data_IF_552488214695
#
_entry.id   IF_552488214695
#
_cell.length_a   1.000
_cell.length_b   1.000
_cell.length_c   1.000
_cell.angle_alpha   90.00
_cell.angle_beta   90.00
_cell.angle_gamma   90.00
#
_symmetry.space_group_name_H-M   'P 1'
#
loop_
_entity.id
_entity.type
_entity.pdbx_description
1 polymer ?
#
# COMPACT_ATOMS: atom_id res chain seq x y z
N UNK A 1 -70.40 -69.62 6.89
CA UNK A 1 -70.65 -70.59 8.38
C UNK A 1 -69.03 -70.84 8.39
N UNK A 2 -68.74 -70.44 10.09
CA UNK A 2 -67.88 -70.58 10.83
C UNK A 2 -66.37 -70.40 10.35
N UNK A 3 -65.70 -69.99 11.14
CA UNK A 3 -64.47 -70.12 11.34
C UNK A 3 -63.31 -69.33 10.94
N UNK A 4 -61.81 -69.16 10.99
CA UNK A 4 -61.21 -68.81 12.25
C UNK A 4 -59.66 -69.13 12.31
N UNK A 5 -58.88 -67.57 12.85
CA UNK A 5 -57.70 -67.42 13.38
C UNK A 5 -56.36 -67.80 12.54
N UNK A 6 -55.67 -66.52 12.57
CA UNK A 6 -54.34 -66.96 13.14
C UNK A 6 -53.23 -66.77 12.20
N UNK A 7 -52.64 -65.92 12.25
CA UNK A 7 -50.77 -65.17 12.98
C UNK A 7 -49.93 -65.79 11.95
N UNK A 8 -48.73 -64.76 11.68
CA UNK A 8 -47.70 -65.11 11.44
C UNK A 8 -46.96 -64.38 9.94
N UNK A 9 -46.58 -63.42 10.52
CA UNK A 9 -45.38 -62.82 10.79
C UNK A 9 -44.17 -62.78 9.75
N UNK A 10 -43.39 -61.74 9.59
CA UNK A 10 -42.58 -61.33 8.84
C UNK A 10 -42.45 -59.75 8.65
N UNK A 11 -41.86 -59.19 9.37
CA UNK A 11 -41.46 -57.30 9.31
C UNK A 11 -40.23 -57.35 8.60
N UNK A 12 -40.20 -56.93 7.34
CA UNK A 12 -38.59 -56.78 6.95
C UNK A 12 -38.41 -55.06 6.64
N UNK A 13 -37.95 -54.36 7.90
CA UNK A 13 -37.26 -53.45 7.98
C UNK A 13 -36.19 -52.91 7.35
N UNK A 14 -36.33 -52.09 6.09
CA UNK A 14 -35.41 -51.92 5.33
C UNK A 14 -34.53 -51.03 5.91
N UNK A 15 -33.50 -51.12 6.73
CA UNK A 15 -32.45 -50.07 6.87
C UNK A 15 -31.94 -49.39 5.71
N UNK A 16 -32.42 -47.71 5.73
CA UNK A 16 -31.62 -47.09 5.12
C UNK A 16 -31.30 -46.51 5.57
N UNK A 17 -29.83 -46.66 5.14
CA UNK A 17 -28.59 -46.19 5.76
C UNK A 17 -28.21 -45.12 5.04
N UNK A 18 -28.54 -43.81 5.80
CA UNK A 18 -28.25 -42.16 5.57
C UNK A 18 -27.08 -41.97 5.63
N UNK A 19 -26.57 -42.16 4.42
CA UNK A 19 -24.72 -41.57 4.81
C UNK A 19 -24.52 -39.92 5.10
N UNK A 20 -24.26 -39.38 5.90
CA UNK A 20 -23.86 -38.30 6.28
C UNK A 20 -22.71 -37.77 5.78
N UNK A 21 -22.44 -37.50 4.41
CA UNK A 21 -21.55 -36.63 3.75
C UNK A 21 -21.44 -35.53 4.82
N UNK A 22 -20.23 -35.81 5.37
CA UNK A 22 -19.30 -34.86 6.81
C UNK A 22 -19.14 -34.27 5.62
N UNK A 23 -19.03 -32.56 4.86
CA UNK A 23 -18.50 -31.72 4.37
C UNK A 23 -17.23 -31.99 4.91
N UNK A 24 -15.74 -32.09 4.02
CA UNK A 24 -15.18 -31.56 4.18
C UNK A 24 -14.31 -29.90 4.12
N UNK A 25 -14.90 -29.30 4.76
CA UNK A 25 -14.43 -27.87 4.61
C UNK A 25 -12.53 -27.66 4.28
N UNK A 26 -12.69 -27.74 2.82
CA UNK A 26 -11.29 -27.61 2.78
C UNK A 26 -11.32 -25.75 3.06
N UNK A 27 -10.57 -25.90 3.93
CA UNK A 27 -9.70 -24.25 4.57
C UNK A 27 -8.79 -24.18 2.87
N UNK A 28 -9.85 -23.36 1.99
CA UNK A 28 -9.10 -22.35 0.94
C UNK A 28 -8.32 -21.15 1.91
N UNK A 29 -7.12 -21.57 2.42
CA UNK A 29 -6.28 -20.45 2.56
C UNK A 29 -6.14 -19.81 1.65
N UNK A 30 -6.11 -18.03 1.83
CA UNK A 30 -6.10 -16.91 0.66
C UNK A 30 -5.17 -17.18 -0.19
N UNK A 31 -5.42 -17.43 -1.42
CA UNK A 31 -4.52 -17.67 -2.75
C UNK A 31 -3.22 -16.50 -2.49
N UNK A 32 -2.19 -16.84 -1.96
CA UNK A 32 -0.79 -16.22 -2.15
C UNK A 32 -0.45 -15.53 -3.56
N UNK A 33 -1.20 -14.26 -3.90
CA UNK A 33 -1.31 -14.30 -5.28
C UNK A 33 0.13 -14.10 -5.76
N UNK A 34 0.85 -14.76 -6.90
CA UNK A 34 2.48 -14.34 -6.91
C UNK A 34 2.80 -13.56 -7.36
N UNK A 35 3.60 -12.54 -6.43
CA UNK A 35 4.00 -10.80 -6.82
C UNK A 35 4.61 -11.03 -8.08
N UNK A 36 4.42 -10.11 -9.01
CA UNK A 36 4.57 -9.47 -10.17
C UNK A 36 6.11 -9.56 -10.75
N UNK A 37 6.90 -9.38 -11.50
CA UNK A 37 7.98 -8.89 -11.98
C UNK A 37 7.51 -7.41 -12.33
N UNK A 38 8.99 -6.35 -11.51
CA UNK A 38 8.81 -4.96 -11.86
C UNK A 38 8.98 -4.79 -12.96
N UNK A 39 8.09 -3.59 -13.57
CA UNK A 39 8.71 -2.85 -14.78
C UNK A 39 10.24 -2.08 -14.60
N UNK A 40 11.20 -3.01 -15.06
CA UNK A 40 12.83 -2.63 -14.52
C UNK A 40 13.19 -2.02 -13.29
N UNK A 41 14.48 -1.99 -12.61
CA UNK A 41 14.65 -1.40 -11.79
C UNK A 41 14.84 0.19 -11.81
N UNK A 42 13.56 0.57 -10.87
CA UNK A 42 13.82 1.77 -10.87
C UNK A 42 14.82 2.58 -9.71
N UNK A 43 15.60 3.37 -9.71
CA UNK A 43 17.18 3.71 -8.90
C UNK A 43 16.47 4.54 -7.51
N UNK A 44 16.56 4.07 -6.36
CA UNK A 44 16.26 4.76 -5.58
C UNK A 44 17.42 6.02 -5.19
N UNK A 45 16.63 6.97 -5.21
CA UNK A 45 17.54 8.16 -5.14
C UNK A 45 17.93 8.59 -3.16
N UNK A 46 19.09 7.92 -2.98
CA UNK A 46 19.20 8.31 -1.23
C UNK A 46 20.19 9.61 -1.57
N UNK A 47 20.22 10.60 -1.09
CA UNK A 47 20.95 11.70 -0.63
C UNK A 47 23.01 10.90 -0.12
N UNK A 48 23.72 11.55 -0.85
CA UNK A 48 24.87 10.91 -0.40
C UNK A 48 25.01 11.39 1.39
N UNK A 49 25.17 12.71 1.47
CA UNK A 49 25.31 13.06 2.69
C UNK A 49 23.74 13.02 3.77
N UNK A 50 24.38 12.68 5.03
CA UNK A 50 23.38 12.25 5.60
C UNK A 50 22.87 13.31 6.83
N UNK A 51 21.62 13.40 6.77
CA UNK A 51 21.34 14.51 8.05
C UNK A 51 20.09 14.17 8.77
N UNK A 52 20.57 13.78 9.89
CA UNK A 52 19.82 13.02 11.22
C UNK A 52 18.72 13.31 11.18
N UNK A 53 17.60 13.44 11.31
CA UNK A 53 16.15 13.63 11.29
C UNK A 53 15.85 13.01 13.22
N UNK A 54 16.12 11.46 13.18
CA UNK A 54 15.84 11.01 14.64
C UNK A 54 17.15 9.99 14.72
N UNK A 55 16.81 8.98 15.79
CA UNK A 55 17.46 7.60 16.23
C UNK A 55 16.17 6.81 16.06
N UNK A 56 16.48 5.25 16.47
CA UNK A 56 15.99 3.91 17.13
C UNK A 56 17.32 3.91 18.03
N UNK A 57 16.87 3.42 19.09
CA UNK A 57 17.42 3.17 20.23
C UNK A 57 17.16 1.62 20.18
N UNK A 58 18.01 0.87 20.54
CA UNK A 58 17.95 -0.63 20.39
C UNK A 58 18.34 -0.87 21.52
N UNK A 59 17.04 -2.30 22.29
CA UNK A 59 17.31 -2.40 23.24
C UNK A 59 17.66 -3.80 23.04
N UNK A 60 18.39 -4.69 23.77
CA UNK A 60 17.84 -6.26 23.84
C UNK A 60 17.66 -6.92 24.88
N UNK A 61 16.42 -8.03 25.40
CA UNK A 61 15.89 -8.68 26.36
C UNK A 61 16.72 -9.39 26.65
N UNK A 62 17.57 -9.20 27.87
CA UNK A 62 18.11 -10.72 28.57
C UNK A 62 17.28 -10.55 30.34
N UNK A 63 17.71 -11.86 30.57
CA UNK A 63 17.24 -12.48 31.75
C UNK A 63 15.60 -11.79 31.79
N UNK A 64 15.28 -11.38 31.17
CA UNK A 64 13.60 -10.64 31.54
C UNK A 64 13.58 -8.72 31.45
N UNK A 65 14.96 -8.56 31.52
CA UNK A 65 15.40 -7.25 31.57
C UNK A 65 15.90 -6.86 30.42
N UNK A 66 15.48 -5.17 29.88
CA UNK A 66 15.72 -4.32 28.56
C UNK A 66 16.98 -3.67 29.10
N UNK A 67 17.95 -3.91 28.11
CA UNK A 67 19.32 -2.95 28.13
C UNK A 67 19.76 -2.19 26.91
N UNK A 68 19.84 -1.35 27.21
CA UNK A 68 19.76 -0.39 25.80
C UNK A 68 21.36 -0.85 24.94
N UNK A 69 21.42 -1.05 24.24
CA UNK A 69 22.65 -1.48 23.19
C UNK A 69 22.85 -0.90 22.19
N UNK A 70 22.18 0.38 21.63
CA UNK A 70 22.90 1.03 20.60
C UNK A 70 22.15 2.12 20.46
N UNK A 71 22.26 3.20 19.77
CA UNK A 71 21.27 4.40 19.26
C UNK A 71 21.62 4.16 17.55
N UNK A 72 21.10 3.84 16.56
CA UNK A 72 20.90 4.21 15.37
C UNK A 72 20.68 5.51 14.82
N UNK A 73 21.37 6.42 14.17
CA UNK A 73 20.73 7.34 13.43
C UNK A 73 20.46 7.27 12.08
N UNK A 74 18.92 7.90 11.60
CA UNK A 74 18.28 7.75 10.61
C UNK A 74 18.11 9.14 9.61
N UNK A 75 17.90 9.80 9.03
CA UNK A 75 17.39 10.31 8.10
C UNK A 75 16.47 10.04 7.45
N UNK A 76 15.59 10.94 6.39
CA UNK A 76 14.45 10.83 5.05
C UNK A 76 14.83 9.64 4.38
N UNK A 77 16.27 9.04 4.26
CA UNK A 77 15.93 7.98 3.29
C UNK A 77 16.43 6.86 3.98
N UNK A 78 15.87 5.54 2.92
CA UNK A 78 15.87 4.34 3.79
C UNK A 78 17.98 3.74 3.86
N UNK A 79 18.36 3.65 5.16
CA UNK A 79 19.66 3.42 5.23
C UNK A 79 19.40 2.24 5.84
N UNK A 80 20.55 1.65 5.68
CA UNK A 80 21.62 0.36 6.38
C UNK A 80 22.03 0.68 7.70
N UNK A 81 21.79 0.45 8.74
CA UNK A 81 22.43 0.32 9.71
C UNK A 81 22.76 -1.13 10.54
N UNK A 82 23.98 -0.83 11.33
CA UNK A 82 24.39 -2.55 11.75
C UNK A 82 24.78 -2.35 13.30
N UNK A 83 24.45 -3.15 14.08
CA UNK A 83 25.12 -2.89 15.65
C UNK A 83 25.54 -4.30 16.29
N UNK A 84 26.73 -4.68 16.45
CA UNK A 84 26.87 -6.10 17.24
C UNK A 84 26.25 -6.05 18.30
N UNK A 85 25.52 -7.11 18.52
CA UNK A 85 24.65 -7.27 20.40
C UNK A 85 25.11 -7.81 21.19
N UNK A 86 26.85 -8.99 20.65
CA UNK A 86 27.45 -9.13 21.63
C UNK A 86 27.45 -11.14 21.26
N UNK A 87 28.03 -11.62 22.12
CA UNK A 87 27.71 -12.94 22.04
C UNK A 87 26.58 -13.50 22.99
N UNK A 88 25.31 -13.70 22.28
CA UNK A 88 23.95 -14.41 22.52
C UNK A 88 24.21 -15.58 22.96
N UNK A 89 25.86 -16.39 23.20
CA UNK A 89 25.07 -17.62 24.00
C UNK A 89 24.27 -18.51 24.83
N UNK A 90 23.67 -17.15 25.37
CA UNK A 90 22.80 -17.43 26.18
C UNK A 90 20.85 -17.74 26.26
N UNK A 91 21.34 -17.35 24.83
CA UNK A 91 19.78 -17.29 24.34
C UNK A 91 18.89 -18.25 23.47
N UNK A 92 18.89 -20.02 24.29
CA UNK A 92 18.59 -20.97 24.02
C UNK A 92 16.97 -20.85 23.48
N UNK A 93 16.22 -20.52 23.93
CA UNK A 93 14.85 -19.26 23.13
C UNK A 93 14.52 -18.41 21.97
N UNK A 94 15.57 -18.39 21.40
CA UNK A 94 15.78 -16.90 20.81
C UNK A 94 16.10 -15.39 21.42
N UNK A 95 16.08 -14.44 20.35
CA UNK A 95 16.40 -13.01 20.48
C UNK A 95 15.28 -12.20 20.50
N UNK A 96 15.20 -11.57 21.74
CA UNK A 96 14.22 -10.41 21.45
C UNK A 96 14.63 -9.13 21.26
N UNK A 97 15.09 -8.00 20.44
CA UNK A 97 15.54 -6.94 20.36
C UNK A 97 13.68 -5.92 20.59
N UNK A 98 14.01 -4.50 20.99
CA UNK A 98 13.23 -3.32 21.04
C UNK A 98 13.42 -2.57 20.33
N UNK A 99 12.71 -2.22 19.54
CA UNK A 99 13.20 -0.67 18.96
C UNK A 99 11.90 0.16 19.32
N UNK A 100 12.62 1.70 19.82
CA UNK A 100 12.20 2.53 20.01
C UNK A 100 12.82 3.69 19.37
N UNK A 101 11.56 4.56 18.70
CA UNK A 101 12.05 5.87 18.33
C UNK A 101 12.03 7.43 18.74
N UNK A 102 13.15 7.66 18.95
CA UNK A 102 13.54 9.50 19.18
C UNK A 102 13.73 10.20 18.18
N UNK A 103 12.60 11.43 18.64
CA UNK A 103 13.06 12.49 17.82
C UNK A 103 12.63 12.34 16.50
N UNK A 104 12.40 13.65 15.57
CA UNK A 104 11.48 13.34 14.07
C UNK A 104 10.69 12.31 13.86
N UNK A 105 10.15 13.27 12.55
CA UNK A 105 8.91 12.64 11.83
C UNK A 105 8.61 11.46 12.02
N UNK A 106 7.36 11.15 10.97
CA UNK A 106 6.91 9.79 10.67
C UNK A 106 8.37 8.69 10.75
N UNK A 107 8.04 7.42 10.96
CA UNK A 107 9.09 6.66 10.47
C UNK A 107 8.79 5.05 10.19
N UNK A 108 9.54 4.71 9.56
CA UNK A 108 9.48 3.19 8.86
C UNK A 108 10.73 2.37 8.56
N UNK A 109 10.33 0.61 9.35
CA UNK A 109 11.42 0.08 8.60
C UNK A 109 10.93 -1.00 7.52
N UNK A 110 12.03 -0.99 6.88
CA UNK A 110 11.79 -1.77 5.69
C UNK A 110 12.37 -3.53 5.66
N UNK A 111 13.70 -3.56 6.43
CA UNK A 111 13.95 -4.72 6.86
C UNK A 111 14.55 -4.57 8.11
N UNK A 112 14.87 -5.54 8.84
CA UNK A 112 15.03 -6.12 10.08
C UNK A 112 15.82 -7.32 10.03
N UNK A 113 16.72 -7.38 10.72
CA UNK A 113 17.77 -8.98 10.32
C UNK A 113 18.78 -9.09 11.50
N UNK A 114 18.72 -10.40 12.17
CA UNK A 114 19.40 -10.74 12.67
C UNK A 114 20.54 -11.89 12.92
N UNK A 115 21.82 -11.43 12.63
CA UNK A 115 22.78 -12.02 11.43
C UNK A 115 22.14 -13.08 10.13
N UNK A 116 21.89 -12.24 9.44
CA UNK A 116 21.11 -12.78 7.95
C UNK A 116 19.59 -13.10 8.36
N UNK A 117 19.11 -13.45 9.71
CA UNK A 117 17.75 -13.94 9.72
C UNK A 117 16.28 -13.19 10.00
N UNK A 118 15.21 -12.55 9.31
CA UNK A 118 14.41 -12.10 9.16
C UNK A 118 13.63 -12.42 10.70
N UNK A 119 13.12 -11.80 11.84
CA UNK A 119 11.84 -11.98 12.94
C UNK A 119 11.27 -12.88 11.98
N UNK A 120 10.78 -13.77 13.51
CA UNK A 120 9.79 -14.73 13.49
C UNK A 120 8.51 -13.98 14.29
N UNK A 121 8.13 -13.03 14.64
CA UNK A 121 7.64 -12.54 15.54
C UNK A 121 7.57 -11.17 15.51
N UNK A 122 6.98 -10.29 15.45
CA UNK A 122 6.51 -8.73 16.02
C UNK A 122 5.65 -8.07 16.88
N UNK A 123 5.77 -7.38 17.80
CA UNK A 123 4.98 -7.62 18.87
C UNK A 123 4.85 -5.45 18.72
N UNK A 124 3.75 -4.77 18.95
CA UNK A 124 3.26 -3.39 19.02
C UNK A 124 2.97 -2.70 17.78
N UNK A 125 2.91 -3.77 16.90
CA UNK A 125 1.72 -3.41 15.53
C UNK A 125 1.03 -3.71 15.30
N UNK A 126 0.19 -3.22 14.34
CA UNK A 126 -1.29 -3.99 13.78
C UNK A 126 -0.93 -4.86 12.65
N UNK A 127 0.23 -4.07 12.29
CA UNK A 127 0.22 -5.36 10.83
C UNK A 127 0.67 -7.13 11.13
N UNK A 128 -0.63 -7.68 11.01
CA UNK A 128 -0.88 -9.18 10.95
C UNK A 128 0.75 -10.00 10.33
N UNK A 129 1.25 -9.09 9.38
CA UNK A 129 1.98 -9.82 8.22
C UNK A 129 3.32 -9.24 8.62
N UNK A 130 3.71 -8.50 9.63
CA UNK A 130 4.29 -8.03 9.93
C UNK A 130 6.22 -8.60 9.44
N UNK A 131 6.20 -10.02 10.08
CA UNK A 131 7.38 -10.91 9.93
C UNK A 131 7.93 -10.34 8.59
N UNK A 132 6.95 -10.81 7.87
CA UNK A 132 7.15 -11.23 6.00
C UNK A 132 7.58 -9.73 5.18
N UNK A 133 6.45 -8.57 5.87
CA UNK A 133 7.17 -7.17 5.34
C UNK A 133 8.36 -7.01 5.67
N UNK A 134 9.08 -7.11 6.67
CA UNK A 134 10.04 -6.78 6.95
C UNK A 134 11.27 -7.79 6.74
N UNK A 135 10.85 -8.82 6.18
CA UNK A 135 12.04 -9.79 5.90
C UNK A 135 12.75 -9.80 4.62
N UNK A 136 12.76 -8.70 3.95
CA UNK A 136 13.44 -8.39 2.65
C UNK A 136 13.72 -6.32 2.74
N UNK A 137 14.58 -6.51 1.90
CA UNK A 137 14.49 -4.95 1.50
C UNK A 137 13.95 -4.66 -0.14
N UNK A 138 12.83 -4.48 0.10
CA UNK A 138 12.13 -3.91 -1.19
C UNK A 138 10.83 -2.95 -1.57
N UNK A 139 10.91 -2.42 -0.22
CA UNK A 139 10.24 -0.88 0.10
C UNK A 139 8.69 -1.27 1.04
N UNK A 140 9.08 -2.81 1.11
CA UNK A 140 7.54 -3.03 1.86
C UNK A 140 7.46 -3.05 3.27
N UNK A 141 7.01 -1.91 3.53
CA UNK A 141 7.34 -1.13 5.42
C UNK A 141 6.01 -1.89 6.30
N UNK A 142 6.78 -1.33 7.75
CA UNK A 142 5.81 -1.45 8.81
C UNK A 142 5.99 0.03 9.02
N UNK A 143 4.66 0.53 9.85
CA UNK A 143 5.27 1.78 10.21
C UNK A 143 6.06 1.53 11.71
N UNK A 144 6.52 2.06 12.02
CA UNK A 144 7.46 2.68 13.28
C UNK A 144 7.44 3.70 13.73
N UNK A 145 6.63 4.85 13.32
CA UNK A 145 6.39 6.22 13.50
C UNK A 145 6.37 6.52 15.48
N UNK A 146 5.07 5.28 16.22
CA UNK A 146 4.90 5.63 17.22
C UNK A 146 4.87 4.15 17.96
N UNK A 147 4.94 4.61 19.83
CA UNK A 147 5.02 3.00 20.46
C UNK A 147 6.56 2.25 20.56
N UNK A 148 6.40 1.54 20.54
CA UNK A 148 7.68 0.53 20.66
C UNK A 148 7.19 -0.83 19.49
N UNK A 149 8.33 -1.16 19.01
CA UNK A 149 8.67 -2.14 18.55
C UNK A 149 9.13 -3.61 18.87
N UNK A 150 8.64 -4.73 19.41
CA UNK A 150 9.69 -5.85 19.97
C UNK A 150 10.01 -6.73 18.60
N UNK A 151 11.35 -7.36 18.69
CA UNK A 151 11.32 -8.27 17.29
C UNK A 151 11.76 -9.05 17.59
N UNK A 152 11.20 -10.50 17.96
CA UNK A 152 12.00 -11.82 18.10
C UNK A 152 12.60 -12.80 16.97
N UNK A 153 13.53 -12.85 17.26
CA UNK A 153 14.39 -13.76 16.03
C UNK A 153 14.93 -15.00 16.68
N UNK A 154 14.86 -15.86 15.55
CA UNK A 154 16.05 -17.03 15.90
C UNK A 154 17.01 -16.81 16.13
N UNK A 155 17.55 -17.88 17.53
CA UNK A 155 18.65 -17.98 17.69
C UNK A 155 20.18 -17.76 16.60
N UNK A 156 21.20 -17.17 17.13
CA UNK A 156 22.17 -16.84 15.92
C UNK A 156 23.20 -18.23 16.37
N UNK A 157 23.72 -18.58 15.15
CA UNK A 157 25.28 -19.41 15.88
C UNK A 157 26.51 -18.85 16.01
N UNK A 158 26.46 -17.82 16.89
CA UNK A 158 27.25 -17.26 17.14
C UNK A 158 26.84 -15.75 17.24
N UNK A 159 28.54 -14.76 17.04
CA UNK A 159 28.25 -13.31 16.86
C UNK A 159 26.95 -12.74 16.36
N UNK A 160 25.81 -12.43 17.06
CA UNK A 160 24.84 -11.56 16.33
C UNK A 160 25.04 -10.06 16.40
N UNK A 161 24.32 -9.77 15.33
CA UNK A 161 24.93 -8.76 14.43
C UNK A 161 22.92 -8.49 14.09
N UNK A 162 22.96 -6.84 14.53
CA UNK A 162 21.91 -7.16 14.01
C UNK A 162 21.92 -5.63 13.30
N UNK A 163 21.11 -5.75 11.72
CA UNK A 163 20.81 -4.88 10.60
C UNK A 163 19.47 -4.47 10.83
N UNK A 164 19.51 -3.43 10.00
CA UNK A 164 18.24 -2.46 10.70
C UNK A 164 18.32 -1.47 9.04
N UNK A 165 17.43 -2.00 8.01
CA UNK A 165 17.08 -0.70 6.68
C UNK A 165 15.38 -0.09 7.47
N UNK A 166 15.84 1.08 7.54
CA UNK A 166 14.77 2.19 7.96
C UNK A 166 15.25 3.87 8.11
N UNK A 167 14.16 4.22 7.83
CA UNK A 167 14.27 5.80 7.84
C UNK A 167 13.44 6.31 8.99
N UNK A 168 13.73 7.86 9.00
CA UNK A 168 13.13 8.59 10.34
C UNK A 168 12.89 10.00 9.56
N UNK A 169 12.13 10.39 9.18
CA UNK A 169 11.32 11.78 8.42
C UNK A 169 11.46 13.08 8.99
N UNK A 170 12.17 13.98 8.54
CA UNK A 170 11.84 14.95 9.79
C UNK A 170 10.36 15.58 10.29
N UNK A 171 10.17 16.33 11.10
CA UNK A 171 9.10 16.34 11.31
C UNK A 171 7.95 17.48 10.31
N UNK A 172 8.89 18.04 9.27
CA UNK A 172 8.38 19.01 8.57
C UNK A 172 8.78 18.42 7.31
N UNK A 173 8.06 17.98 6.61
CA UNK A 173 8.39 17.41 5.20
C UNK A 173 7.19 18.24 3.66
N UNK A 174 7.83 18.27 3.05
CA UNK A 174 7.00 18.91 1.66
C UNK A 174 5.69 18.09 1.47
N UNK A 175 4.61 19.28 1.64
CA UNK A 175 3.13 18.85 0.91
C UNK A 175 2.75 18.99 -0.10
N UNK A 176 3.68 19.33 -1.19
CA UNK A 176 3.34 19.30 -2.52
C UNK A 176 2.77 17.64 -2.98
N UNK A 177 1.51 18.00 -3.46
CA UNK A 177 1.34 17.02 -4.95
C UNK A 177 2.07 16.94 -5.68
N UNK A 178 1.90 15.45 -6.26
CA UNK A 178 2.27 15.80 -7.59
C UNK A 178 1.05 15.55 -8.58
N UNK A 179 1.23 16.85 -9.52
CA UNK A 179 0.03 17.09 -10.31
C UNK A 179 0.12 16.34 -11.70
N UNK A 180 -0.94 15.69 -12.57
CA UNK A 180 -0.91 15.08 -13.80
C UNK A 180 -1.48 15.84 -14.72
N UNK A 181 -1.48 16.49 -15.50
CA UNK A 181 0.00 16.16 -16.10
C UNK A 181 0.93 16.97 -15.68
N UNK A 182 2.27 16.49 -15.40
CA UNK A 182 3.63 16.50 -14.48
C UNK A 182 3.72 18.43 -14.71
N UNK A 183 3.10 18.70 -15.98
CA UNK A 183 3.60 20.27 -16.35
C UNK A 183 2.55 21.41 -15.66
N UNK A 184 1.53 20.76 -14.72
CA UNK A 184 1.32 21.47 -13.59
C UNK A 184 1.74 21.50 -12.28
N UNK A 185 2.87 20.37 -11.91
CA UNK A 185 3.54 20.15 -11.12
C UNK A 185 4.21 21.52 -10.12
N UNK A 186 3.77 22.22 -8.96
CA UNK A 186 4.61 23.18 -7.93
C UNK A 186 3.06 24.60 -8.92
N UNK A 187 2.31 24.00 -9.44
CA UNK A 187 1.23 25.41 -10.01
C UNK A 187 -0.03 24.66 -9.10
N UNK A 188 -0.72 25.88 -8.90
CA UNK A 188 -2.05 26.31 -8.49
C UNK A 188 -3.00 25.03 -9.47
N UNK A 189 -3.77 24.54 -9.42
CA UNK A 189 -4.80 24.33 -10.48
C UNK A 189 -6.08 24.98 -10.73
N UNK A 190 -6.05 25.47 -11.87
CA UNK A 190 -7.02 26.52 -12.26
C UNK A 190 -7.28 26.00 -13.45
N UNK A 191 -8.50 26.91 -14.03
CA UNK A 191 -9.22 26.46 -15.63
C UNK A 191 -7.86 26.72 -16.61
N UNK A 192 -6.62 27.61 -16.42
CA UNK A 192 -5.95 27.81 -17.60
C UNK A 192 -4.79 26.15 -16.95
N UNK A 193 -5.08 25.31 -16.20
CA UNK A 193 -3.99 24.97 -16.02
C UNK A 193 -3.92 23.42 -17.53
N UNK A 194 -3.40 22.42 -17.60
CA UNK A 194 -3.11 21.85 -18.66
C UNK A 194 -3.67 20.56 -18.37
N UNK A 195 -4.55 19.85 -19.12
CA UNK A 195 -5.19 18.98 -18.92
C UNK A 195 -5.33 17.79 -20.21
N UNK A 196 -5.29 16.42 -19.62
CA UNK A 196 -5.63 15.47 -20.44
C UNK A 196 -6.97 15.34 -21.58
N UNK A 197 -7.14 15.04 -22.54
CA UNK A 197 -8.72 14.91 -23.29
C UNK A 197 -8.65 13.38 -22.81
N UNK A 198 -10.26 13.07 -22.56
CA UNK A 198 -11.23 11.82 -22.24
C UNK A 198 -12.65 12.26 -23.13
N UNK A 199 -12.03 11.27 -24.11
CA UNK A 199 -14.06 11.61 -24.53
C UNK A 199 -14.29 10.20 -24.05
N UNK A 200 -16.31 10.63 -24.08
CA UNK A 200 -17.25 10.23 -22.81
C UNK A 200 -17.59 9.16 -23.94
N UNK A 201 -17.92 8.23 -23.50
CA UNK A 201 -18.21 6.91 -24.45
C UNK A 201 -19.92 6.63 -23.99
N UNK A 202 -20.59 6.33 -25.03
CA UNK A 202 -22.03 5.47 -24.84
C UNK A 202 -21.95 4.39 -24.67
N UNK A 203 -22.81 3.72 -24.03
CA UNK A 203 -23.37 2.04 -23.92
C UNK A 203 -21.53 1.73 -22.99
N UNK A 204 -20.39 2.15 -22.71
CA UNK A 204 -19.64 1.53 -22.29
C UNK A 204 -20.04 0.74 -20.83
N UNK A 205 -19.97 -0.58 -20.86
CA UNK A 205 -19.15 -1.66 -19.66
C UNK A 205 -19.49 -0.95 -18.61
N UNK A 206 -20.20 -1.36 -17.21
CA UNK A 206 -20.25 -0.79 -16.17
C UNK A 206 -18.98 -1.23 -15.40
N UNK A 207 -17.54 -0.48 -14.90
CA UNK A 207 -16.21 -0.58 -14.21
C UNK A 207 -16.03 -1.50 -13.10
N UNK A 208 -17.57 -1.32 -12.61
CA UNK A 208 -17.74 -2.20 -10.86
C UNK A 208 -17.22 -1.12 -10.20
N UNK A 209 -17.25 -1.09 -8.41
CA UNK A 209 -16.90 -0.02 -7.77
C UNK A 209 -15.47 0.15 -7.35
N UNK A 210 -14.72 -1.02 -7.64
CA UNK A 210 -13.48 -1.30 -7.39
C UNK A 210 -12.37 -0.49 -8.35
N UNK A 211 -12.77 0.17 -9.79
CA UNK A 211 -11.77 0.21 -10.56
C UNK A 211 -10.81 -0.36 -11.50
N UNK A 212 -10.55 -1.89 -11.08
CA UNK A 212 -9.75 -2.72 -11.64
C UNK A 212 -10.29 -2.95 -12.82
N UNK A 213 -11.02 -3.07 -13.48
CA UNK A 213 -11.37 -3.11 -14.89
C UNK A 213 -10.86 -2.32 -15.89
N UNK A 214 -10.64 -0.81 -15.45
CA UNK A 214 -9.86 -0.38 -15.90
C UNK A 214 -8.89 -0.61 -16.10
N UNK A 215 -7.84 -1.11 -15.83
CA UNK A 215 -6.75 -1.13 -16.40
C UNK A 215 -6.54 -2.38 -16.92
N UNK A 216 -7.48 -2.76 -18.02
CA UNK A 216 -7.75 -3.86 -19.25
C UNK A 216 -7.91 -2.45 -20.24
N UNK A 217 -8.17 -0.79 -20.30
CA UNK A 217 -8.35 0.21 -21.06
C UNK A 217 -6.75 0.63 -21.31
N UNK A 218 -6.66 1.22 -21.91
CA UNK A 218 -5.39 2.43 -22.27
C UNK A 218 -5.54 3.18 -21.35
N UNK A 219 -4.38 3.10 -20.66
CA UNK A 219 -4.23 4.10 -19.92
C UNK A 219 -4.26 5.95 -19.92
N UNK A 220 -4.97 6.25 -19.50
CA UNK A 220 -4.75 8.30 -19.99
C UNK A 220 -3.50 8.92 -19.46
N UNK A 221 -2.90 8.00 -18.74
CA UNK A 221 -1.48 8.80 -18.78
C UNK A 221 -0.49 7.78 -17.74
N UNK A 222 1.13 7.90 -17.70
CA UNK A 222 1.89 6.98 -17.35
C UNK A 222 2.93 8.37 -17.10
N UNK A 223 3.17 8.93 -16.13
CA UNK A 223 3.87 9.82 -15.67
C UNK A 223 5.62 9.58 -14.73
N UNK A 224 6.20 9.50 -14.63
CA UNK A 224 7.30 9.34 -13.48
C UNK A 224 7.13 10.30 -12.66
N UNK A 225 6.82 10.05 -11.22
CA UNK A 225 7.18 10.53 -10.18
C UNK A 225 8.64 10.53 -9.79
N UNK A 226 9.62 11.45 -9.29
CA UNK A 226 11.02 11.83 -8.80
C UNK A 226 10.06 12.30 -7.29
N UNK A 227 10.51 10.99 -6.58
CA UNK A 227 10.03 11.42 -4.86
C UNK A 227 11.14 12.58 -4.49
N UNK A 228 10.58 13.51 -3.84
CA UNK A 228 11.52 14.50 -2.61
C UNK A 228 11.60 13.79 -1.30
N UNK A 229 11.11 12.88 -1.55
CA UNK A 229 10.90 11.89 0.42
C UNK A 229 11.24 11.16 0.02
N UNK A 230 11.52 10.18 1.40
CA UNK A 230 11.76 9.24 1.66
C UNK A 230 11.53 7.82 0.67
N UNK A 231 10.56 8.22 -0.20
CA UNK A 231 9.82 6.72 -0.77
C UNK A 231 10.22 6.64 -2.25
N UNK A 232 10.10 5.72 -2.73
CA UNK A 232 10.60 5.12 -3.92
C UNK A 232 10.20 5.99 -4.83
N UNK A 233 11.10 6.18 -5.67
CA UNK A 233 10.51 7.34 -6.97
C UNK A 233 10.13 5.82 -7.99
N UNK A 234 8.57 6.22 -8.43
CA UNK A 234 7.89 5.01 -9.15
C UNK A 234 7.30 5.64 -10.63
N UNK A 235 6.67 5.02 -11.51
CA UNK A 235 5.46 5.44 -11.94
C UNK A 235 4.04 5.80 -11.78
N UNK A 236 3.40 6.78 -11.77
CA UNK A 236 1.97 7.18 -11.59
C UNK A 236 1.39 6.64 -12.80
N UNK A 237 0.00 5.63 -12.85
CA UNK A 237 -0.25 5.33 -13.91
C UNK A 237 -1.69 5.73 -13.62
N UNK A 238 -2.29 6.76 -14.55
CA UNK A 238 -4.17 6.51 -14.34
C UNK A 238 -4.40 6.27 -15.77
N UNK A 239 -6.32 5.41 -15.51
CA UNK A 239 -7.07 5.03 -16.20
C UNK A 239 -8.30 5.52 -15.93
N UNK A 240 -8.92 5.95 -17.04
CA UNK A 240 -10.27 6.56 -17.11
C UNK A 240 -11.90 5.87 -18.04
N UNK A 241 -12.42 5.82 -17.27
CA UNK A 241 -13.47 4.60 -18.36
C UNK A 241 -15.34 5.72 -17.86
N UNK A 242 -16.21 5.55 -18.21
CA UNK A 242 -17.79 6.09 -18.00
C UNK A 242 -18.72 5.12 -18.04
N UNK A 243 -19.72 4.66 -17.60
CA UNK A 243 -20.56 3.94 -17.75
C UNK A 243 -22.30 4.34 -18.29
N UNK A 244 -21.54 5.87 -18.80
CA UNK A 244 -22.81 7.12 -19.09
C UNK A 244 -23.60 7.86 -17.65
N UNK A 245 -23.66 7.28 -16.65
CA UNK A 245 -23.35 8.06 -15.51
C UNK A 245 -23.04 8.65 -14.80
N UNK A 246 -21.81 7.64 -14.15
CA UNK A 246 -20.36 7.71 -13.74
C UNK A 246 -19.06 7.92 -14.38
N UNK A 247 -18.27 8.53 -14.30
CA UNK A 247 -16.85 8.86 -14.51
C UNK A 247 -16.29 7.82 -13.61
N UNK A 248 -15.58 6.71 -13.82
CA UNK A 248 -14.17 6.03 -13.27
C UNK A 248 -12.86 6.29 -13.29
N UNK A 249 -11.93 6.98 -12.21
CA UNK A 249 -11.09 6.89 -12.61
C UNK A 249 -10.22 5.85 -11.63
N UNK A 250 -9.08 5.59 -11.95
CA UNK A 250 -7.82 4.60 -11.08
C UNK A 250 -6.80 5.16 -11.00
N UNK A 251 -6.13 5.79 -9.82
CA UNK A 251 -4.67 6.30 -10.34
C UNK A 251 -3.65 5.03 -9.75
N UNK A 252 -3.14 4.51 -9.71
CA UNK A 252 -2.13 3.79 -9.12
C UNK A 252 -0.60 4.26 -9.08
N UNK A 253 -0.27 4.61 -7.53
CA UNK A 253 0.52 5.63 -7.24
C UNK A 253 1.70 4.84 -6.89
N UNK A 254 2.35 4.43 -7.59
CA UNK A 254 3.31 3.18 -7.18
C UNK A 254 4.94 3.90 -6.33
N UNK A 255 4.84 4.73 -6.01
CA UNK A 255 6.25 5.35 -5.26
C UNK A 255 5.83 5.53 -3.84
N UNK A 256 4.56 5.84 -3.42
CA UNK A 256 4.16 5.78 -1.98
C UNK A 256 3.96 4.22 -1.81
N UNK A 257 4.52 4.04 -0.87
CA UNK A 257 4.94 2.88 -0.29
C UNK A 257 4.62 3.03 1.33
N UNK A 258 4.01 4.08 2.23
CA UNK A 258 3.39 4.05 3.32
C UNK A 258 1.90 4.70 3.48
N UNK A 259 1.52 3.87 4.75
CA UNK A 259 -0.02 4.41 4.88
C UNK A 259 -0.20 5.31 5.96
N UNK A 260 -0.31 6.82 5.54
CA UNK A 260 -0.20 7.79 6.43
C UNK A 260 -1.31 8.70 6.76
N UNK A 261 -2.70 7.33 6.17
CA UNK A 261 -4.32 7.93 7.03
C UNK A 261 -4.71 8.75 5.81
N UNK A 262 -5.32 9.55 6.76
CA UNK A 262 -6.19 11.04 5.51
C UNK A 262 -4.53 12.30 5.24
N UNK A 263 -3.53 11.88 5.23
CA UNK A 263 -2.46 12.65 4.80
C UNK A 263 -2.51 12.24 3.24
N UNK A 264 -2.99 10.86 2.99
CA UNK A 264 -2.92 10.44 2.12
C UNK A 264 -4.13 10.58 0.98
N UNK A 265 -4.01 11.16 0.03
CA UNK A 265 -5.24 11.49 -0.85
C UNK A 265 -5.44 11.66 -2.23
N UNK A 266 -5.90 11.47 -3.18
CA UNK A 266 -5.80 11.61 -4.38
C UNK A 266 -7.15 13.09 -4.65
N UNK A 267 -6.79 13.35 -6.04
CA UNK A 267 -7.56 14.28 -6.79
C UNK A 267 -8.20 14.38 -8.36
N UNK A 268 -9.01 13.97 -8.54
CA UNK A 268 -10.21 14.33 -9.42
C UNK A 268 -10.13 15.84 -10.01
N UNK A 269 -9.48 16.46 -11.15
CA UNK A 269 -9.77 18.15 -11.63
C UNK A 269 -10.74 17.85 -12.77
N UNK A 270 -11.95 18.19 -12.77
CA UNK A 270 -12.29 18.82 -14.80
C UNK A 270 -13.11 20.01 -14.75
N UNK A 271 -12.25 20.20 -15.46
CA UNK A 271 -12.55 21.33 -16.31
C UNK A 271 -13.54 21.24 -17.33
N UNK A 272 -14.66 22.34 -16.74
CA UNK A 272 -15.79 22.64 -17.42
C UNK A 272 -16.52 23.66 -17.30
N UNK A 273 -17.63 24.32 -18.54
CA UNK A 273 -17.82 25.29 -18.76
C UNK A 273 -18.18 26.69 -17.40
N UNK A 274 -18.61 25.60 -16.57
CA UNK A 274 -18.84 26.56 -14.89
C UNK A 274 -17.99 26.83 -14.16
N UNK A 275 -16.32 26.34 -14.77
CA UNK A 275 -15.70 26.20 -13.83
C UNK A 275 -14.74 25.03 -13.63
N UNK A 276 -13.41 25.48 -12.76
CA UNK A 276 -12.55 24.05 -12.28
C UNK A 276 -13.32 22.87 -10.98
N UNK A 277 -13.99 22.09 -11.12
CA UNK A 277 -14.48 21.00 -10.71
C UNK A 277 -13.60 20.24 -9.76
N UNK A 278 -13.40 19.99 -8.78
CA UNK A 278 -12.74 18.98 -7.50
C UNK A 278 -13.11 17.76 -6.99
N UNK A 279 -12.78 16.39 -7.10
CA UNK A 279 -13.49 15.02 -6.65
C UNK A 279 -12.17 14.88 -5.94
N UNK A 280 -12.21 14.89 -4.72
CA UNK A 280 -10.96 14.19 -3.48
C UNK A 280 -11.05 12.54 -2.78
N UNK A 281 -10.84 12.04 -2.63
CA UNK A 281 -10.65 10.33 -1.89
C UNK A 281 -9.24 10.88 -1.01
N UNK A 282 -9.58 9.80 0.01
CA UNK A 282 -8.76 9.36 1.12
C UNK A 282 -8.99 8.98 2.03
N UNK A 283 -8.62 8.08 2.66
CA UNK A 283 -8.92 7.16 3.79
C UNK A 283 -10.30 7.80 4.33
N UNK A 284 -10.33 8.00 4.82
CA UNK A 284 -11.83 9.27 5.24
C UNK A 284 -12.49 9.72 4.77
N UNK A 285 -12.56 10.31 3.40
CA UNK A 285 -13.04 11.16 2.20
C UNK A 285 -13.44 10.50 1.47
N UNK A 286 -14.72 9.56 1.90
CA UNK A 286 -15.07 8.51 1.08
C UNK A 286 -16.02 8.99 -0.64
N UNK A 287 -16.46 9.99 -0.36
CA UNK A 287 -17.64 10.29 -1.11
C UNK A 287 -17.89 10.13 -2.54
N UNK A 288 -16.64 10.35 -3.24
CA UNK A 288 -16.10 10.13 -4.76
C UNK A 288 -15.59 8.84 -5.09
N UNK A 289 -15.46 7.97 -4.19
CA UNK A 289 -14.30 6.76 -4.14
C UNK A 289 -13.97 5.99 -2.89
N UNK A 290 -12.75 5.23 -3.01
CA UNK A 290 -12.37 4.77 -1.86
C UNK A 290 -10.42 4.51 -2.69
N UNK A 291 -9.65 4.59 -1.45
CA UNK A 291 -8.36 3.85 -1.80
C UNK A 291 -7.90 3.03 -0.88
N UNK A 292 -6.91 1.96 -1.36
CA UNK A 292 -6.76 1.26 -1.15
C UNK A 292 -4.74 1.24 -0.67
N UNK A 293 -4.16 0.24 0.31
CA UNK A 293 -3.07 0.03 0.54
C UNK A 293 -2.30 -1.25 0.03
N UNK A 294 -2.15 -1.57 -1.25
CA UNK A 294 -1.83 -2.91 -1.63
C UNK A 294 -0.97 -3.04 -2.61
N UNK A 295 -0.59 -4.42 -2.82
CA UNK A 295 0.06 -5.12 -3.98
C UNK A 295 -0.74 -4.74 -5.29
N UNK A 296 -0.07 -4.41 -6.34
CA UNK A 296 -0.11 -4.08 -8.23
C UNK A 296 0.86 -5.34 -8.80
N UNK A 297 0.53 -5.02 -9.85
CA UNK A 297 1.27 -6.06 -10.93
C UNK A 297 2.41 -4.85 -11.49
N UNK A 298 2.51 -3.71 -10.33
CA UNK A 298 3.39 -2.10 -11.17
C UNK A 298 4.56 -2.40 -10.07
N UNK A 299 4.79 -3.14 -9.08
CA UNK A 299 5.73 -2.66 -8.28
C UNK A 299 5.73 -4.16 -7.54
N UNK A 300 6.81 -4.40 -6.33
CA UNK A 300 6.81 -5.62 -5.13
C UNK A 300 6.54 -5.31 -3.63
N UNK A 301 5.67 -3.80 -3.45
CA UNK A 301 5.81 -3.95 -2.21
C UNK A 301 4.86 -2.85 -2.54
N UNK A 302 3.64 -2.99 -0.85
CA UNK A 302 2.24 -2.29 -1.08
C UNK A 302 2.37 -0.78 -1.57
N UNK A 303 1.33 -0.30 -1.79
CA UNK A 303 1.56 1.29 -2.28
C UNK A 303 -0.47 1.70 -2.82
N UNK A 304 -0.33 2.81 -2.55
CA UNK A 304 -1.37 3.51 -2.65
C UNK A 304 -2.29 3.37 -4.20
N UNK A 305 -3.52 3.23 -3.83
CA UNK A 305 -4.40 2.74 -5.11
C UNK A 305 -5.44 3.49 -4.97
N UNK A 306 -6.00 4.43 -5.42
CA UNK A 306 -7.35 5.54 -5.85
C UNK A 306 -8.14 4.70 -6.53
N UNK A 307 -9.65 5.10 -6.29
CA UNK A 307 -10.11 4.25 -7.04
C UNK A 307 -11.70 5.88 -6.97
N UNK A 308 -12.24 6.35 -8.00
CA UNK A 308 -12.84 7.29 -8.13
C UNK A 308 -14.20 6.30 -8.93
N UNK A 309 -15.40 7.10 -8.38
CA UNK A 309 -16.80 7.00 -9.29
C UNK A 309 -17.39 7.92 -8.72
N UNK A 310 -17.66 8.67 -9.70
CA UNK A 310 -17.93 10.40 -9.89
C UNK A 310 -19.16 10.54 -10.72
N UNK A 311 -20.57 10.64 -9.74
CA UNK A 311 -21.16 10.70 -10.37
C UNK A 311 -21.44 12.33 -12.06
N UNK A 312 -21.68 11.62 -13.24
CA UNK A 312 -22.02 13.10 -14.30
C UNK A 312 -22.33 14.17 -14.22
N UNK A 313 -23.70 14.54 -12.87
CA UNK A 313 -24.42 15.02 -12.90
C UNK A 313 -23.96 16.25 -11.86
N UNK A 314 -22.85 15.45 -10.91
CA UNK A 314 -21.85 15.93 -10.25
C UNK A 314 -21.12 16.98 -11.13
N UNK A 315 -20.57 16.30 -12.12
CA UNK A 315 -19.28 16.73 -12.99
C UNK A 315 -20.06 18.11 -14.48
N UNK A 316 -21.66 18.06 -13.72
CA UNK A 316 -22.46 19.24 -14.68
C UNK A 316 -22.53 18.60 -16.26
N UNK A 317 -22.75 17.39 -16.22
CA UNK A 317 -22.80 16.84 -17.70
C UNK A 317 -24.12 16.27 -17.66
N UNK A 318 -25.52 17.06 -18.77
CA UNK A 318 -26.72 16.38 -18.55
C UNK A 318 -27.06 14.81 -18.50
N UNK A 319 -27.75 14.41 -17.94
CA UNK A 319 -28.74 12.85 -17.93
C UNK A 319 -28.27 12.08 -19.39
N UNK A 320 -28.46 12.62 -20.15
CA UNK A 320 -28.39 12.35 -22.29
C UNK A 320 -27.64 12.80 -22.18
N UNK A 321 -26.26 12.86 -21.61
CA UNK A 321 -25.19 13.27 -22.32
C UNK A 321 -24.63 12.05 -23.00
N UNK A 322 -24.57 12.23 -24.86
CA UNK A 322 -24.69 10.84 -25.87
C UNK A 322 -22.74 10.86 -26.12
N UNK A 323 -21.93 12.00 -25.63
CA UNK A 323 -20.61 11.74 -26.10
C UNK A 323 -19.61 13.12 -25.98
N UNK A 324 -18.97 13.71 -26.23
CA UNK A 324 -18.28 14.66 -26.21
C UNK A 324 -16.72 14.42 -25.59
N UNK A 325 -16.06 15.12 -24.95
CA UNK A 325 -15.02 15.56 -24.72
C UNK A 325 -14.71 16.08 -23.19
N UNK A 326 -14.04 15.37 -21.89
CA UNK A 326 -13.36 15.95 -20.82
C UNK A 326 -12.28 16.44 -21.17
N UNK A 327 -12.06 17.30 -20.23
CA UNK A 327 -10.72 17.86 -20.15
C UNK A 327 -10.27 17.92 -18.21
N UNK A 328 -9.53 16.61 -18.12
CA UNK A 328 -8.87 15.81 -16.95
C UNK A 328 -8.07 16.07 -16.39
N UNK A 329 -7.68 16.59 -15.09
CA UNK A 329 -6.20 15.83 -14.59
C UNK A 329 -6.41 16.07 -12.97
N UNK A 330 -5.11 15.08 -12.88
CA UNK A 330 -5.36 14.49 -11.57
C UNK A 330 -4.22 15.08 -10.09
N UNK A 331 -4.27 14.99 -8.99
CA UNK A 331 -3.21 14.98 -8.00
C UNK A 331 -3.18 13.88 -7.59
N UNK A 332 -2.02 13.35 -6.61
CA UNK A 332 -1.62 12.33 -5.54
C UNK A 332 -0.71 13.04 -4.77
N UNK A 333 -1.31 12.47 -3.36
CA UNK A 333 -0.01 12.99 -2.15
C UNK A 333 -0.34 11.79 -1.13
N UNK A 334 0.92 11.49 -0.70
CA UNK A 334 0.67 10.44 0.19
C UNK A 334 2.31 10.34 1.01
N UNK A 335 2.47 11.41 1.58
CA UNK A 335 4.21 11.66 2.23
C UNK A 335 5.04 11.39 1.06
N UNK A 336 4.72 10.68 -0.16
CA UNK A 336 5.49 10.65 -1.12
C UNK A 336 5.10 12.20 -2.16
N UNK A 337 5.84 13.11 -1.78
CA UNK A 337 5.74 14.74 -2.27
C UNK A 337 7.25 15.06 -3.29
N UNK A 338 6.45 15.65 -4.02
CA UNK A 338 7.78 15.77 -5.35
C UNK A 338 8.61 16.49 -5.19
N UNK A 339 9.62 15.67 -5.48
CA UNK A 339 11.64 16.64 -5.87
C UNK A 339 11.54 17.97 -6.49
N UNK A 340 12.00 19.13 -5.45
CA UNK A 340 11.99 20.24 -6.30
C UNK A 340 13.09 20.12 -7.79
N UNK A 341 13.91 19.20 -7.19
CA UNK A 341 14.87 18.57 -8.51
C UNK A 341 14.24 18.42 -9.84
N UNK A 342 12.54 18.37 -10.35
CA UNK A 342 12.82 17.91 -11.78
C UNK A 342 13.18 18.38 -12.63
N UNK A 343 14.42 17.73 -13.19
CA UNK A 343 14.82 18.26 -14.89
C UNK A 343 13.37 17.26 -15.08
N UNK A 344 12.53 17.90 -16.38
CA UNK A 344 12.00 17.30 -17.25
C UNK A 344 12.27 16.63 -18.02
N UNK A 345 12.23 15.07 -18.10
CA UNK A 345 12.44 13.95 -19.30
C UNK A 345 11.34 13.89 -20.33
N UNK A 346 10.84 14.94 -20.95
CA UNK A 346 10.34 14.90 -21.89
C UNK A 346 11.35 15.03 -23.00
N UNK A 347 11.74 14.07 -23.81
CA UNK A 347 12.09 14.62 -25.37
C UNK A 347 11.16 15.08 -25.86
N UNK A 348 11.18 15.79 -26.82
CA UNK A 348 10.40 16.37 -27.98
C UNK A 348 10.32 15.43 -28.96
#
# INVERSE_FOLDING_TARGET
MRHRFRKGGVVLAGVLAIAFAIGTFLHMGPAEAAKPRPDGKIPYFAPKETITSGTFEVFLKEEGTWRKVASLPFDLAFREKAVRLGKVARFSGGVTVRLLKKGGGPAHIDAIFLSGKPPRLISGTSETQGPMLVSRRDFDVIDASEGTLEFTFPAPAGDAVLTLVARIQGEKISTTPFRFPLSNLFKPMTAASHFYSYRWKEGAAAFGPGGKALERTPQLFREFCRAGTGHPSGFAYGWVGNDGKNLYVRIDFTGDNTRDGDKDYAKVYVNTPQGLKEFKVSEVETRWGKTSFTYTDKVSYRHKVYDFAIPADEIGLPPDRTGGTLSLAFAAYGTEAASLSVVSTNPE
#
